data_IF_102962069767
#
_entry.id   IF_102962069767
#
_cell.length_a   1.000
_cell.length_b   1.000
_cell.length_c   1.000
_cell.angle_alpha   90.00
_cell.angle_beta   90.00
_cell.angle_gamma   90.00
#
_symmetry.space_group_name_H-M   'P 1'
#
loop_
_entity.id
_entity.type
_entity.pdbx_description
1 polymer ?
#
# COMPACT_ATOMS: atom_id res chain seq x y z
N UNK A 1 -14.01 -1.74 -48.35
CA UNK A 1 -14.01 -3.01 -47.43
C UNK A 1 -12.24 -3.56 -47.46
N UNK A 2 -11.88 -3.72 -46.19
CA UNK A 2 -12.32 -3.81 -44.96
C UNK A 2 -10.91 -3.38 -43.48
N UNK A 3 -11.72 -1.81 -42.95
CA UNK A 3 -11.22 -1.52 -41.06
C UNK A 3 -9.57 -1.55 -40.95
N UNK A 4 -9.54 -0.32 -40.85
CA UNK A 4 -8.95 0.43 -39.98
C UNK A 4 -8.25 -0.72 -38.82
N UNK A 5 -7.30 -1.07 -39.19
CA UNK A 5 -6.47 -1.54 -37.71
C UNK A 5 -6.56 -0.53 -36.46
N UNK A 6 -7.57 -0.41 -35.66
CA UNK A 6 -7.20 0.24 -34.17
C UNK A 6 -6.41 -0.11 -33.82
N UNK A 7 -5.25 0.96 -33.43
CA UNK A 7 -4.04 0.39 -32.25
C UNK A 7 -5.08 0.52 -31.04
N UNK A 8 -5.26 -0.68 -30.14
CA UNK A 8 -5.53 -0.35 -29.29
C UNK A 8 -5.33 0.84 -28.22
N UNK A 9 -5.98 1.45 -28.16
CA UNK A 9 -5.55 2.80 -27.32
C UNK A 9 -5.30 2.21 -25.27
N UNK A 10 -4.80 1.85 -25.42
CA UNK A 10 -4.13 1.40 -24.32
C UNK A 10 -4.32 2.94 -23.32
N UNK A 11 -5.44 3.21 -22.81
CA UNK A 11 -5.46 4.48 -21.08
C UNK A 11 -3.70 4.22 -20.84
N UNK A 12 -2.85 5.17 -21.45
CA UNK A 12 -1.70 4.99 -20.59
C UNK A 12 -1.40 4.55 -18.90
N UNK A 13 -2.23 5.37 -18.64
CA UNK A 13 -2.30 5.95 -16.95
C UNK A 13 -3.17 4.59 -16.60
N UNK A 14 -3.88 4.16 -16.96
CA UNK A 14 -4.60 2.93 -15.81
C UNK A 14 -3.74 1.75 -15.99
N UNK A 15 -2.89 1.65 -17.13
CA UNK A 15 -1.72 0.44 -17.65
C UNK A 15 -0.40 0.83 -16.66
N UNK A 16 -0.24 1.81 -16.65
CA UNK A 16 0.93 2.44 -15.46
C UNK A 16 0.74 2.05 -14.30
N UNK A 17 -0.52 2.43 -13.56
CA UNK A 17 -0.52 1.75 -12.45
C UNK A 17 -1.24 0.79 -12.42
N UNK A 18 -1.03 -0.59 -13.00
CA UNK A 18 -1.49 -2.23 -12.63
C UNK A 18 0.04 -2.57 -12.28
N UNK A 19 -0.44 -3.01 -10.72
CA UNK A 19 0.13 -3.56 -10.00
C UNK A 19 0.88 -2.55 -9.02
N UNK A 20 0.79 -1.15 -9.15
CA UNK A 20 1.39 -0.27 -8.20
C UNK A 20 0.94 -0.95 -6.79
N UNK A 21 2.13 -0.40 -5.85
CA UNK A 21 2.51 -0.36 -4.16
C UNK A 21 2.63 0.63 -3.93
N UNK A 22 2.49 1.14 -2.35
CA UNK A 22 2.20 1.90 -1.81
C UNK A 22 3.24 1.87 0.01
N UNK A 23 3.84 3.20 0.12
CA UNK A 23 4.24 2.83 1.90
C UNK A 23 3.18 3.90 2.38
N UNK A 24 2.81 3.16 3.53
CA UNK A 24 2.31 4.35 4.75
C UNK A 24 3.02 4.44 5.91
N UNK A 25 3.10 5.23 6.72
CA UNK A 25 3.17 5.30 8.07
C UNK A 25 2.14 5.38 9.07
N UNK A 26 2.09 4.92 10.48
CA UNK A 26 1.05 4.29 10.96
C UNK A 26 0.25 5.37 10.94
N UNK A 27 1.24 6.64 11.42
CA UNK A 27 0.34 8.26 11.60
C UNK A 27 -0.28 8.56 10.34
N UNK A 28 0.05 8.38 9.08
CA UNK A 28 -0.84 9.19 8.45
C UNK A 28 -1.89 8.17 7.78
N UNK A 29 -1.83 6.88 7.84
CA UNK A 29 -2.87 5.98 7.39
C UNK A 29 -4.37 5.94 8.96
N UNK A 30 -3.61 6.88 9.95
CA UNK A 30 -5.00 6.94 10.67
C UNK A 30 -5.60 8.40 10.46
N UNK A 31 -5.15 9.06 9.40
CA UNK A 31 -5.79 10.46 8.59
C UNK A 31 -6.68 9.79 7.81
N UNK A 32 -6.51 8.49 7.01
CA UNK A 32 -7.68 8.12 5.92
C UNK A 32 -8.96 7.34 6.78
N UNK A 33 -9.59 7.39 6.64
CA UNK A 33 -11.02 6.85 7.27
C UNK A 33 -11.22 5.72 6.11
N UNK A 34 -10.70 5.79 4.90
CA UNK A 34 -11.05 4.83 4.26
C UNK A 34 -10.50 4.13 3.20
N UNK A 35 -9.47 3.58 3.39
CA UNK A 35 -8.38 3.06 2.08
C UNK A 35 -8.87 2.30 0.98
N UNK A 36 -10.07 1.77 1.17
CA UNK A 36 -10.65 0.92 -0.30
C UNK A 36 -11.44 1.85 -1.57
N UNK A 37 -11.73 3.38 -0.95
CA UNK A 37 -11.94 3.74 -1.63
C UNK A 37 -10.74 4.71 -2.59
N UNK A 38 -9.55 4.79 -2.00
CA UNK A 38 -8.17 5.12 -2.42
C UNK A 38 -7.66 4.24 -3.91
N UNK A 39 -7.52 2.73 -2.89
CA UNK A 39 -6.69 1.64 -3.68
C UNK A 39 -7.42 0.40 -3.87
N UNK A 40 -7.24 0.02 -4.51
CA UNK A 40 -7.73 -1.47 -5.04
C UNK A 40 -7.52 -2.13 -3.95
N UNK A 41 -8.45 -3.86 -3.20
CA UNK A 41 -7.83 -4.53 -2.79
C UNK A 41 -6.80 -5.78 -2.97
N UNK A 42 -6.39 -6.05 -2.55
CA UNK A 42 -4.89 -6.61 -2.84
C UNK A 42 -3.74 -6.06 -3.46
N UNK A 43 -3.54 -4.89 -3.05
CA UNK A 43 -2.90 -3.97 -3.41
C UNK A 43 -1.70 -4.09 -2.00
N UNK A 44 -0.16 -4.10 -2.49
CA UNK A 44 0.39 -4.10 -1.64
C UNK A 44 0.72 -3.17 -0.83
N UNK A 45 0.27 -3.03 0.48
CA UNK A 45 0.74 -2.22 1.46
C UNK A 45 2.21 -1.89 3.07
N UNK A 46 3.28 -1.50 2.07
CA UNK A 46 4.35 -1.26 3.33
C UNK A 46 4.03 -0.48 4.27
N UNK A 47 4.38 -0.45 5.90
CA UNK A 47 3.95 -0.01 6.29
C UNK A 47 5.85 0.25 7.62
N UNK A 48 5.88 1.86 7.16
CA UNK A 48 7.01 2.07 7.79
C UNK A 48 7.13 2.21 9.35
N UNK A 49 7.81 1.36 10.27
CA UNK A 49 8.09 1.67 11.32
C UNK A 49 9.40 2.66 11.74
N UNK A 50 9.03 3.94 12.33
CA UNK A 50 9.62 4.37 12.32
C UNK A 50 10.26 4.81 14.12
N UNK A 51 11.64 4.93 14.31
CA UNK A 51 11.82 5.23 15.45
C UNK A 51 11.02 6.92 15.83
N UNK A 52 10.51 6.47 17.52
CA UNK A 52 9.89 7.43 18.41
C UNK A 52 7.88 6.90 18.04
N UNK A 53 7.96 6.13 16.94
CA UNK A 53 6.20 4.73 16.54
C UNK A 53 6.13 4.21 17.50
N UNK A 54 5.57 3.90 18.40
CA UNK A 54 5.12 2.58 19.06
C UNK A 54 4.61 1.31 18.42
N UNK A 55 5.23 0.42 18.57
CA UNK A 55 4.99 -0.77 18.32
C UNK A 55 3.69 -1.26 17.80
N UNK A 56 2.86 -0.96 18.99
CA UNK A 56 1.17 -1.04 18.98
C UNK A 56 0.58 -0.02 17.81
N UNK A 57 0.48 0.93 17.52
CA UNK A 57 0.33 2.01 16.03
C UNK A 57 0.89 1.09 15.35
N UNK A 58 1.78 0.60 14.33
CA UNK A 58 2.14 -0.21 13.60
C UNK A 58 1.60 -1.70 13.36
N UNK A 59 1.08 -2.52 14.30
CA UNK A 59 0.30 -3.50 14.35
C UNK A 59 -1.02 -3.08 14.15
N UNK A 60 -1.63 -2.30 15.18
CA UNK A 60 -2.85 -1.64 14.55
C UNK A 60 -3.44 -1.20 12.85
N UNK A 61 -2.37 -0.74 12.79
CA UNK A 61 -2.71 -0.50 11.04
C UNK A 61 -2.08 -1.61 10.29
N UNK A 62 -1.30 -2.27 10.66
CA UNK A 62 -1.66 -3.43 10.00
C UNK A 62 -2.63 -4.46 9.56
N UNK A 63 -3.44 -4.42 11.30
CA UNK A 63 -4.48 -5.34 11.33
C UNK A 63 -5.73 -4.41 10.34
N UNK A 64 -5.56 -3.46 10.72
CA UNK A 64 -6.80 -2.57 9.93
C UNK A 64 -6.63 -2.87 8.26
N UNK A 65 -5.46 -2.58 7.56
CA UNK A 65 -5.51 -2.83 6.29
C UNK A 65 -5.43 -4.62 6.03
N UNK A 66 -4.61 -5.66 6.63
CA UNK A 66 -5.10 -6.50 6.31
C UNK A 66 -7.06 -7.37 6.42
N UNK A 67 -7.44 -6.46 7.53
CA UNK A 67 -9.22 -6.79 7.17
C UNK A 67 -9.90 -5.76 6.45
N UNK A 68 -9.00 -4.92 5.38
CA UNK A 68 -9.36 -4.07 4.57
C UNK A 68 -9.01 -4.94 2.82
N UNK A 69 -8.79 -6.08 3.53
CA UNK A 69 -8.31 -6.72 1.68
C UNK A 69 -6.81 -6.71 1.37
N UNK A 70 -6.36 -5.50 2.25
CA UNK A 70 -5.02 -5.44 1.53
C UNK A 70 -3.43 -6.00 1.76
N UNK A 71 -2.56 -6.77 0.93
CA UNK A 71 -1.38 -7.12 1.06
C UNK A 71 -0.15 -7.00 1.82
N UNK A 72 -0.32 -6.47 3.47
CA UNK A 72 0.32 -5.95 4.28
C UNK A 72 1.76 -6.51 4.12
N UNK A 73 2.55 -5.60 4.27
CA UNK A 73 4.45 -5.65 4.25
C UNK A 73 4.55 -4.76 5.80
N UNK A 74 4.88 -5.07 6.96
CA UNK A 74 5.47 -4.23 8.41
C UNK A 74 6.85 -4.32 7.85
N UNK A 75 7.59 -3.26 7.85
CA UNK A 75 9.05 -3.23 7.98
C UNK A 75 9.90 -2.53 9.08
N UNK A 76 10.60 -3.25 9.34
CA UNK A 76 11.25 -2.83 10.91
C UNK A 76 13.25 -2.16 10.58
N UNK A 77 13.25 -1.20 10.98
CA UNK A 77 14.80 -0.11 10.51
C UNK A 77 15.44 -1.70 11.53
N UNK A 78 16.75 -1.89 10.86
CA UNK A 78 17.65 -3.16 11.61
C UNK A 78 17.79 -2.26 12.82
N UNK A 79 18.58 -1.16 13.30
CA UNK A 79 19.10 -0.10 13.95
C UNK A 79 18.06 0.39 15.22
N UNK A 80 16.91 -0.29 15.38
CA UNK A 80 15.92 -0.61 16.30
C UNK A 80 15.94 -1.81 17.40
N UNK A 81 16.39 -2.76 16.20
CA UNK A 81 16.35 -4.18 17.03
C UNK A 81 17.59 -4.17 17.85
N UNK A 82 17.34 -4.44 19.28
CA UNK A 82 18.47 -4.64 20.55
C UNK A 82 19.40 -5.41 19.90
N UNK A 83 20.80 -5.33 20.56
CA UNK A 83 21.65 -6.64 20.15
C UNK A 83 21.46 -6.88 20.86
N UNK A 84 21.89 -8.54 21.46
CA UNK A 84 21.86 -9.61 22.76
C UNK A 84 22.34 -9.39 23.34
#
# INVERSE_FOLDING_TARGET
>A
MAMANPVQMTQPLPALLDGVSIEVMPRTLGKVDDMTALMAPGTRVYIAHIEGTPFDEMLAAAKRLSRDGFEVMPHFPARIIADK
#
